data_IF_171564497374
#
_entry.id   IF_171564497374
#
_cell.length_a   1.000
_cell.length_b   1.000
_cell.length_c   1.000
_cell.angle_alpha   90.00
_cell.angle_beta   90.00
_cell.angle_gamma   90.00
#
_symmetry.space_group_name_H-M   'P 1'
#
loop_
_entity.id
_entity.type
_entity.pdbx_description
1 polymer ?
#
# COMPACT_ATOMS: atom_id res chain seq x y z
N UNK A 1 31.41 14.44 -12.25
CA UNK A 1 31.35 13.24 -11.52
C UNK A 1 30.19 12.17 -11.77
N UNK A 2 30.43 11.58 -12.52
CA UNK A 2 29.59 10.17 -13.33
C UNK A 2 29.50 8.70 -11.92
N UNK A 3 28.07 8.70 -11.55
CA UNK A 3 28.58 7.82 -10.59
C UNK A 3 28.06 6.39 -11.11
N UNK A 4 29.44 5.35 -11.05
CA UNK A 4 29.23 4.24 -11.58
C UNK A 4 28.41 2.92 -10.84
N UNK A 5 27.03 3.12 -11.16
CA UNK A 5 26.00 2.04 -10.21
C UNK A 5 25.19 1.72 -11.22
N UNK A 6 25.77 1.58 -12.17
CA UNK A 6 24.91 0.31 -13.12
C UNK A 6 25.25 -1.11 -12.73
N UNK A 7 24.22 -1.90 -12.26
CA UNK A 7 23.79 -3.17 -12.07
C UNK A 7 24.47 -4.00 -13.18
N UNK A 8 25.18 -5.06 -13.46
CA UNK A 8 25.61 -6.10 -14.60
C UNK A 8 24.73 -6.59 -15.37
N UNK A 9 25.02 -6.67 -16.58
CA UNK A 9 23.24 -6.88 -17.87
C UNK A 9 23.62 -8.64 -17.29
N UNK A 10 24.65 -9.53 -16.79
CA UNK A 10 24.21 -10.81 -16.27
C UNK A 10 23.67 -11.01 -15.38
N UNK A 11 23.61 -9.96 -14.19
CA UNK A 11 22.26 -9.74 -12.94
C UNK A 11 20.65 -9.50 -13.44
N UNK A 12 20.77 -8.43 -14.62
CA UNK A 12 19.18 -8.16 -15.21
C UNK A 12 19.02 -9.34 -16.21
N UNK A 13 19.65 -10.30 -16.62
CA UNK A 13 19.41 -11.25 -16.99
C UNK A 13 19.58 -12.57 -16.18
N UNK A 14 19.84 -12.58 -15.14
CA UNK A 14 19.97 -13.42 -14.38
C UNK A 14 18.45 -13.20 -13.46
N UNK A 15 17.52 -12.22 -13.25
CA UNK A 15 16.54 -11.63 -12.58
C UNK A 15 15.77 -12.53 -12.94
N UNK A 16 15.12 -13.09 -14.09
CA UNK A 16 13.95 -14.06 -14.78
C UNK A 16 14.02 -15.56 -13.72
N UNK A 17 15.41 -15.93 -13.20
CA UNK A 17 16.00 -16.75 -12.77
C UNK A 17 15.75 -16.89 -11.01
N UNK A 18 16.30 -15.78 -10.73
CA UNK A 18 16.47 -15.54 -8.84
C UNK A 18 15.26 -15.17 -8.90
N UNK A 19 14.12 -14.27 -10.06
CA UNK A 19 12.68 -13.61 -9.35
C UNK A 19 11.60 -15.07 -9.21
N UNK A 20 12.10 -15.85 -10.26
CA UNK A 20 11.09 -17.17 -9.90
C UNK A 20 11.85 -18.25 -8.50
N UNK A 21 13.04 -17.93 -7.96
CA UNK A 21 13.71 -19.08 -6.68
C UNK A 21 13.27 -17.60 -5.83
N UNK A 22 12.86 -16.50 -5.99
CA UNK A 22 12.33 -15.36 -5.06
C UNK A 22 10.60 -15.31 -5.42
N UNK A 23 10.27 -16.16 -6.72
CA UNK A 23 8.69 -15.82 -6.95
C UNK A 23 8.04 -16.86 -6.43
N UNK A 24 8.48 -18.03 -5.80
CA UNK A 24 7.50 -19.04 -5.57
C UNK A 24 6.28 -18.78 -4.94
N UNK A 25 5.29 -18.67 -5.78
CA UNK A 25 4.30 -18.13 -4.81
C UNK A 25 3.55 -19.19 -3.99
N UNK A 26 3.45 -19.23 -2.55
CA UNK A 26 3.27 -20.56 -1.76
C UNK A 26 3.31 -19.73 -0.32
N UNK A 27 3.15 -19.94 0.78
CA UNK A 27 2.77 -20.07 2.25
C UNK A 27 4.17 -20.55 2.45
N UNK A 28 4.53 -21.52 1.95
CA UNK A 28 5.74 -22.29 2.19
C UNK A 28 6.97 -21.16 2.35
N UNK A 29 6.91 -21.38 0.80
CA UNK A 29 8.01 -20.17 0.42
C UNK A 29 8.29 -18.73 0.87
N UNK A 30 7.03 -18.20 1.33
CA UNK A 30 7.20 -16.88 1.84
C UNK A 30 7.51 -17.63 3.44
N UNK A 31 7.14 -18.01 4.31
CA UNK A 31 7.31 -18.56 5.72
C UNK A 31 9.44 -18.60 5.55
N UNK A 32 9.97 -19.57 4.53
CA UNK A 32 11.09 -19.72 4.52
C UNK A 32 12.28 -18.29 4.48
N UNK A 33 11.73 -17.72 3.28
CA UNK A 33 12.22 -15.89 3.25
C UNK A 33 12.00 -15.17 4.35
N UNK A 34 10.86 -15.20 5.18
CA UNK A 34 10.68 -14.34 6.59
C UNK A 34 11.41 -14.75 7.55
N UNK A 35 11.85 -16.01 7.46
CA UNK A 35 13.18 -16.49 7.86
C UNK A 35 14.25 -16.49 8.04
N UNK A 36 14.79 -16.13 6.68
CA UNK A 36 15.75 -15.87 6.03
C UNK A 36 15.99 -14.52 6.50
N UNK A 37 15.13 -13.51 6.19
CA UNK A 37 15.39 -11.98 5.85
C UNK A 37 15.58 -11.84 7.81
N UNK A 38 14.68 -12.03 8.30
CA UNK A 38 14.76 -12.51 10.16
C UNK A 38 15.89 -12.58 10.46
N UNK A 39 16.73 -13.65 10.32
CA UNK A 39 17.72 -13.82 10.73
C UNK A 39 19.27 -12.73 9.67
N UNK A 40 19.08 -12.35 9.30
CA UNK A 40 20.21 -12.02 8.28
C UNK A 40 19.71 -10.22 8.87
N UNK A 41 18.72 -9.77 8.43
CA UNK A 41 18.23 -8.37 9.15
C UNK A 41 19.13 -7.19 10.44
N UNK A 42 19.48 -8.07 11.29
CA UNK A 42 20.32 -7.66 12.59
C UNK A 42 21.82 -7.69 12.06
N UNK A 43 22.10 -8.14 10.91
CA UNK A 43 23.72 -8.05 10.52
C UNK A 43 23.98 -7.31 8.98
N UNK A 44 22.76 -7.69 8.06
CA UNK A 44 22.60 -6.45 6.97
C UNK A 44 21.73 -6.06 6.57
N UNK A 45 21.22 -4.84 6.16
CA UNK A 45 20.44 -4.54 5.40
C UNK A 45 19.49 -5.46 4.16
N UNK A 46 18.47 -6.07 4.65
CA UNK A 46 18.23 -7.00 3.09
C UNK A 46 16.94 -6.62 3.37
N UNK A 47 16.27 -7.05 2.14
CA UNK A 47 14.64 -7.01 1.94
C UNK A 47 14.07 -7.52 2.69
N UNK A 48 13.04 -6.65 3.54
CA UNK A 48 11.91 -7.91 3.84
C UNK A 48 11.09 -8.73 3.46
N UNK A 49 10.30 -9.74 3.65
CA UNK A 49 9.58 -10.28 2.76
C UNK A 49 7.96 -9.70 2.80
N UNK A 50 7.55 -9.28 2.23
CA UNK A 50 6.36 -8.66 2.15
C UNK A 50 5.31 -9.42 0.95
N UNK A 51 4.12 -9.99 0.84
CA UNK A 51 3.78 -10.90 0.47
C UNK A 51 3.22 -9.95 -0.58
N UNK A 52 2.44 -9.84 -2.27
CA UNK A 52 2.39 -9.94 -3.28
C UNK A 52 1.00 -9.20 -3.05
N UNK A 53 -0.23 -9.40 -2.58
CA UNK A 53 -1.21 -8.88 -1.90
C UNK A 53 -1.38 -7.47 -1.33
N UNK A 54 -0.18 -7.33 -0.67
CA UNK A 54 0.30 -6.14 -0.10
C UNK A 54 0.49 -5.20 -0.63
N UNK A 55 1.28 -5.29 -2.00
CA UNK A 55 2.16 -4.14 -2.83
C UNK A 55 0.62 -4.10 -3.69
N UNK A 56 -0.04 -4.98 -3.97
CA UNK A 56 -1.19 -4.49 -5.11
C UNK A 56 -2.11 -3.91 -4.44
N UNK A 57 -2.15 -3.78 -2.86
CA UNK A 57 -3.41 -3.11 -2.34
C UNK A 57 -2.69 -1.80 -2.02
N UNK A 58 -1.50 -1.99 -1.49
CA UNK A 58 -1.35 0.02 -1.37
C UNK A 58 -1.41 0.88 -2.98
N UNK A 59 -0.86 0.21 -3.95
CA UNK A 59 -0.87 0.14 -5.61
C UNK A 59 -2.73 0.57 -5.79
N UNK A 60 -3.66 -0.20 -5.14
CA UNK A 60 -5.00 -0.06 -5.47
C UNK A 60 -5.52 1.24 -4.80
N UNK A 61 -4.95 1.24 -3.59
CA UNK A 61 -5.18 2.55 -2.60
C UNK A 61 -4.35 3.88 -3.51
N UNK A 62 -3.33 4.01 -4.32
CA UNK A 62 -2.57 5.46 -4.78
C UNK A 62 -3.98 5.86 -5.79
N UNK A 63 -4.85 4.53 -6.78
CA UNK A 63 -5.72 4.86 -7.45
C UNK A 63 -7.27 4.95 -6.99
N UNK A 64 -7.20 4.72 -6.05
CA UNK A 64 -8.76 4.63 -5.03
C UNK A 64 -8.32 6.45 -4.70
N UNK A 65 -7.31 6.76 -3.78
CA UNK A 65 -6.99 8.46 -3.58
C UNK A 65 -6.94 9.31 -4.83
N UNK A 66 -6.77 8.90 -5.90
CA UNK A 66 -6.53 9.68 -7.26
C UNK A 66 -8.23 10.06 -7.83
N UNK A 67 -9.25 8.55 -7.77
CA UNK A 67 -10.60 8.30 -7.87
C UNK A 67 -11.60 9.60 -7.02
N UNK A 68 -11.08 9.81 -5.73
CA UNK A 68 -11.87 10.05 -4.61
C UNK A 68 -11.72 11.89 -5.03
N UNK A 69 -10.41 12.27 -5.12
CA UNK A 69 -9.87 13.50 -5.23
C UNK A 69 -10.79 13.96 -6.42
N UNK A 70 -10.73 13.25 -7.86
CA UNK A 70 -11.53 13.35 -9.25
C UNK A 70 -13.18 13.64 -8.67
N UNK A 71 -13.24 12.83 -8.17
CA UNK A 71 -14.82 12.64 -7.56
C UNK A 71 -15.58 13.83 -6.75
N UNK A 72 -14.39 14.35 -5.73
CA UNK A 72 -14.80 15.73 -5.09
C UNK A 72 -14.63 17.14 -6.31
N UNK A 73 -13.49 16.84 -6.72
CA UNK A 73 -13.45 17.86 -8.07
C UNK A 73 -14.96 18.26 -8.96
N UNK A 74 -15.59 17.40 -8.77
CA UNK A 74 -16.75 17.12 -9.97
C UNK A 74 -18.10 17.03 -8.67
N UNK A 75 -17.90 17.54 -7.29
CA UNK A 75 -18.98 17.48 -6.69
C UNK A 75 -20.21 15.72 -6.32
N UNK A 76 -18.72 14.96 -6.73
CA UNK A 76 -19.21 13.84 -5.86
C UNK A 76 -18.70 13.46 -4.85
N UNK A 77 -19.91 12.73 -3.63
CA UNK A 77 -19.64 12.05 -2.63
C UNK A 77 -18.77 10.97 -2.48
N UNK A 78 -17.64 11.07 -1.91
CA UNK A 78 -17.21 9.47 -1.59
C UNK A 78 -17.54 9.12 -0.46
N UNK A 79 -17.75 7.44 -0.12
CA UNK A 79 -17.70 7.00 1.10
C UNK A 79 -16.87 5.62 0.87
N UNK A 80 -15.08 5.66 1.07
CA UNK A 80 -14.31 4.71 1.50
C UNK A 80 -14.60 3.24 2.35
N UNK A 81 -15.07 2.34 2.33
CA UNK A 81 -15.61 0.94 3.13
C UNK A 81 -14.31 0.05 3.01
N UNK A 82 -13.97 -0.80 4.07
CA UNK A 82 -13.09 -1.67 4.04
C UNK A 82 -13.12 -2.53 4.93
N UNK A 83 -14.51 -2.69 5.85
CA UNK A 83 -14.74 -3.20 6.67
C UNK A 83 -15.61 -4.30 6.48
N UNK A 84 -16.02 -5.13 5.18
CA UNK A 84 -16.52 -6.09 4.47
C UNK A 84 -15.96 -7.15 4.84
N UNK A 85 -16.97 -8.55 4.13
CA UNK A 85 -16.31 -9.66 3.80
C UNK A 85 -16.10 -9.89 2.50
N UNK A 86 -14.84 -10.30 2.38
CA UNK A 86 -13.99 -9.92 0.99
C UNK A 86 -14.68 -11.20 0.03
N UNK A 87 -14.79 -12.55 0.81
CA UNK A 87 -15.00 -13.58 0.43
C UNK A 87 -16.41 -13.42 -0.40
N UNK A 88 -17.47 -13.27 0.55
CA UNK A 88 -18.70 -12.58 -0.09
C UNK A 88 -18.66 -11.45 -1.32
N UNK A 89 -17.98 -10.76 -1.45
CA UNK A 89 -17.72 -9.54 -2.06
C UNK A 89 -17.58 -10.41 -3.74
N UNK A 90 -16.55 -10.99 -3.40
CA UNK A 90 -15.93 -11.82 -4.46
C UNK A 90 -16.86 -12.71 -5.71
N UNK A 91 -17.54 -13.52 -4.29
CA UNK A 91 -18.45 -14.28 -5.08
C UNK A 91 -19.31 -13.31 -5.47
N UNK A 92 -20.59 -12.33 -5.02
CA UNK A 92 -21.09 -11.79 -5.66
C UNK A 92 -21.08 -11.03 -6.84
N UNK A 93 -19.46 -11.07 -7.17
CA UNK A 93 -19.02 -10.07 -8.39
C UNK A 93 -18.54 -11.27 -9.65
N UNK A 94 -18.18 -11.97 -9.34
CA UNK A 94 -17.62 -13.54 -10.08
C UNK A 94 -15.91 -13.11 -10.29
N UNK A 95 -15.39 -12.67 -9.04
CA UNK A 95 -14.33 -11.90 -8.82
C UNK A 95 -13.39 -13.52 -8.85
N UNK A 96 -12.18 -13.86 -9.42
CA UNK A 96 -11.38 -14.84 -9.45
C UNK A 96 -10.70 -15.05 -8.25
N UNK A 97 -10.15 -16.22 -8.19
CA UNK A 97 -9.42 -16.57 -6.64
C UNK A 97 -7.64 -15.63 -6.51
N UNK A 98 -7.48 -15.51 -7.54
CA UNK A 98 -6.53 -14.78 -8.11
C UNK A 98 -6.34 -13.52 -7.42
N UNK A 99 -7.36 -12.50 -7.23
CA UNK A 99 -7.51 -11.01 -7.14
C UNK A 99 -8.22 -11.27 -6.12
N UNK A 100 -7.97 -10.05 -5.14
CA UNK A 100 -8.70 -9.67 -3.72
C UNK A 100 -9.23 -8.05 -3.89
N UNK A 101 -10.20 -7.90 -2.87
CA UNK A 101 -10.74 -6.50 -3.19
C UNK A 101 -10.12 -6.11 -1.99
N UNK A 102 -9.57 -4.67 -1.86
CA UNK A 102 -8.63 -4.33 -0.80
C UNK A 102 -9.81 -3.17 -0.26
N UNK A 103 -10.86 -2.57 -1.36
CA UNK A 103 -11.71 -1.17 -0.94
C UNK A 103 -12.86 -1.22 -1.38
N UNK A 104 -13.80 -1.00 -1.36
CA UNK A 104 -15.38 -0.38 -1.53
C UNK A 104 -15.57 0.82 -1.50
N UNK A 105 -16.07 1.55 -2.43
CA UNK A 105 -15.78 3.15 -2.78
C UNK A 105 -17.60 3.28 -3.18
N UNK A 106 -18.30 3.71 -2.18
CA UNK A 106 -19.79 3.95 -2.65
C UNK A 106 -19.61 5.67 -3.12
N UNK A 107 -20.07 6.10 -3.90
CA UNK A 107 -20.02 7.71 -4.42
C UNK A 107 -21.75 7.65 -5.30
N UNK A 108 -21.49 8.94 -4.77
CA UNK A 108 -23.04 9.91 -5.28
C UNK A 108 -23.42 10.93 -5.28
N UNK A 109 -23.67 11.66 -5.61
CA UNK A 109 -24.30 12.89 -5.39
C UNK A 109 -24.88 13.62 -4.06
N UNK A 110 -24.16 14.76 -3.16
CA UNK A 110 -24.31 14.68 -1.65
C UNK A 110 -25.87 15.18 -1.45
N UNK A 111 -26.57 14.76 -0.66
CA UNK A 111 -27.76 15.27 -0.30
C UNK A 111 -27.44 16.32 0.97
N UNK A 112 -28.11 17.36 0.84
CA UNK A 112 -28.07 18.44 1.93
C UNK A 112 -28.70 17.90 3.33
N UNK A 113 -28.06 17.90 4.11
CA UNK A 113 -28.74 17.30 5.55
C UNK A 113 -28.67 18.65 6.47
N UNK A 114 -29.80 18.74 7.74
CA UNK A 114 -30.25 20.18 8.13
C UNK A 114 -29.50 19.31 9.68
N UNK A 115 -28.66 19.24 10.55
CA UNK A 115 -27.47 20.17 10.38
C UNK A 115 -26.30 19.55 9.17
N UNK A 116 -25.47 20.39 8.70
CA UNK A 116 -24.75 19.35 7.75
C UNK A 116 -23.64 18.67 8.61
N UNK A 117 -23.43 17.45 8.14
CA UNK A 117 -22.33 16.74 8.89
C UNK A 117 -20.87 17.40 9.38
N UNK A 118 -20.48 17.41 10.78
CA UNK A 118 -19.38 18.13 11.09
C UNK A 118 -17.91 17.75 10.50
N UNK A 119 -17.42 17.99 10.12
CA UNK A 119 -15.78 17.58 9.35
C UNK A 119 -15.05 16.60 10.54
N UNK A 120 -14.73 15.82 9.78
CA UNK A 120 -13.96 14.77 10.95
C UNK A 120 -12.78 15.24 11.42
N UNK A 121 -12.17 15.18 12.67
CA UNK A 121 -11.27 16.15 13.06
C UNK A 121 -9.89 14.93 12.59
N UNK A 122 -9.07 16.31 12.65
CA UNK A 122 -7.82 15.70 12.46
C UNK A 122 -6.69 16.06 13.60
N UNK A 123 -5.63 14.67 13.25
CA UNK A 123 -4.66 15.09 14.65
C UNK A 123 -4.09 16.10 14.33
N UNK A 124 -2.86 16.85 15.22
CA UNK A 124 -2.47 18.03 15.23
C UNK A 124 -0.84 17.56 14.19
N UNK A 125 -0.19 18.53 13.25
CA UNK A 125 0.95 18.09 12.41
C UNK A 125 1.75 17.70 13.08
N UNK A 126 2.13 17.94 14.58
CA UNK A 126 3.09 17.49 15.39
C UNK A 126 3.28 16.33 16.27
N UNK A 127 1.81 15.34 15.85
CA UNK A 127 1.85 14.48 16.40
C UNK A 127 2.32 13.08 15.15
N UNK A 128 2.25 13.77 13.47
CA UNK A 128 2.45 13.02 12.80
C UNK A 128 3.46 12.92 11.78
N UNK A 129 4.30 14.41 11.74
CA UNK A 129 5.43 14.72 11.01
C UNK A 129 6.66 14.70 12.11
N UNK A 130 7.90 14.09 11.85
CA UNK A 130 8.63 13.78 13.00
C UNK A 130 9.84 13.96 12.08
N UNK A 131 11.03 14.65 12.55
CA UNK A 131 12.32 15.28 12.12
C UNK A 131 13.29 14.13 12.00
N UNK A 132 13.68 13.33 10.84
CA UNK A 132 14.72 12.90 10.80
C UNK A 132 14.45 11.48 11.55
N UNK A 133 14.13 11.05 13.10
CA UNK A 133 13.49 10.01 13.45
C UNK A 133 12.05 9.99 14.03
N UNK A 134 11.52 9.05 13.71
CA UNK A 134 10.37 8.41 14.62
C UNK A 134 9.99 9.12 15.69
N UNK A 135 9.14 9.86 16.26
CA UNK A 135 8.56 10.24 17.72
C UNK A 135 9.89 12.02 18.00
N UNK A 136 10.84 12.20 16.89
CA UNK A 136 11.20 13.52 16.97
C UNK A 136 10.69 14.55 16.41
N UNK A 137 10.54 15.67 17.32
CA UNK A 137 10.39 16.88 17.04
C UNK A 137 10.60 17.57 15.71
N UNK A 138 10.13 17.90 14.59
CA UNK A 138 10.20 18.96 13.53
C UNK A 138 11.20 19.97 14.15
N UNK A 139 12.45 19.67 14.01
CA UNK A 139 13.04 21.49 14.44
C UNK A 139 12.54 22.58 13.10
N UNK A 140 12.50 23.65 13.39
CA UNK A 140 11.90 24.69 12.57
C UNK A 140 13.58 24.71 11.48
N UNK A 141 13.30 24.53 10.80
CA UNK A 141 14.76 24.65 9.99
C UNK A 141 14.33 26.42 9.43
N UNK A 142 15.08 27.30 10.05
CA UNK A 142 15.17 28.81 9.17
C UNK A 142 16.01 27.96 7.96
#
# INVERSE_FOLDING_TARGET
MMRSAGQSTADIQQLPLKLRFFGGEGHLAGAIRNGLSTALTPFQPVPTYVPTIAWSYKSTMLAVSQYILAAESHGIGCCVMEGFDETWVRHALDIPDRYSVPVVVASGYPVDVDPSPALSPRLAPSHVFFGGKFGAAVLDQE
#
